data_IF_667573442415
#
_entry.id   IF_667573442415
#
_cell.length_a   1.000
_cell.length_b   1.000
_cell.length_c   1.000
_cell.angle_alpha   90.00
_cell.angle_beta   90.00
_cell.angle_gamma   90.00
#
_symmetry.space_group_name_H-M   'P 1'
#
loop_
_entity.id
_entity.type
_entity.pdbx_description
1 polymer ?
#
# COMPACT_ATOMS: atom_id res chain seq x y z
N UNK A 1 -2.90 -14.50 15.49
CA UNK A 1 -4.41 -15.13 16.61
C UNK A 1 -5.07 -15.33 15.80
N UNK A 2 -6.13 -14.88 14.70
CA UNK A 2 -6.82 -15.77 13.94
C UNK A 2 -6.64 -16.84 12.93
N UNK A 3 -5.37 -16.76 13.23
CA UNK A 3 -4.65 -17.18 11.81
C UNK A 3 -5.22 -17.84 10.45
N UNK A 4 -5.73 -16.56 9.63
CA UNK A 4 -6.69 -16.45 8.15
C UNK A 4 -5.79 -16.82 7.50
N UNK A 5 -6.43 -17.70 6.36
CA UNK A 5 -6.20 -17.65 4.97
C UNK A 5 -5.72 -16.47 4.11
N UNK A 6 -6.30 -15.53 4.40
CA UNK A 6 -5.94 -13.93 4.24
C UNK A 6 -6.18 -12.75 4.42
N UNK A 7 -5.96 -11.67 4.71
CA UNK A 7 -5.97 -10.58 4.98
C UNK A 7 -6.09 -9.40 4.36
N UNK A 8 -7.13 -8.77 4.15
CA UNK A 8 -7.10 -7.40 3.33
C UNK A 8 -7.82 -6.51 4.52
N UNK A 9 -6.89 -5.35 4.33
CA UNK A 9 -6.91 -4.05 5.30
C UNK A 9 -7.60 -3.08 4.19
N UNK A 10 -8.74 -2.14 4.91
CA UNK A 10 -9.03 -0.86 3.70
C UNK A 10 -9.51 0.46 4.87
N UNK A 11 -8.45 1.26 4.33
CA UNK A 11 -8.09 3.03 4.95
C UNK A 11 -8.29 3.34 4.12
N UNK A 12 -7.87 5.04 4.81
CA UNK A 12 -8.47 5.83 4.29
C UNK A 12 -6.64 6.74 4.46
N UNK A 13 -5.57 6.07 4.08
CA UNK A 13 -4.84 6.10 5.06
C UNK A 13 -3.80 7.55 4.25
N UNK A 14 -3.65 7.55 3.34
CA UNK A 14 -3.01 8.57 2.88
C UNK A 14 -3.70 9.74 1.84
N UNK A 15 -2.93 11.09 2.18
CA UNK A 15 -3.46 12.10 0.70
C UNK A 15 -2.49 11.84 -0.41
N UNK A 16 -1.22 11.02 -0.13
CA UNK A 16 -0.36 10.87 -1.56
C UNK A 16 -0.70 9.91 -2.34
N UNK A 17 -1.94 9.05 -1.80
CA UNK A 17 -2.77 7.98 -2.46
C UNK A 17 -3.72 8.81 -4.21
N UNK A 18 -4.16 9.87 -3.39
CA UNK A 18 -5.40 10.84 -3.86
C UNK A 18 -4.23 11.59 -4.44
N UNK A 19 -3.36 11.95 -4.20
CA UNK A 19 -2.22 13.23 -5.10
C UNK A 19 -2.02 12.29 -6.63
N UNK A 20 -1.46 11.16 -6.58
CA UNK A 20 -1.35 10.29 -7.56
C UNK A 20 -2.51 9.42 -8.01
N UNK A 21 -3.25 8.96 -7.63
CA UNK A 21 -4.66 8.37 -8.47
C UNK A 21 -6.17 9.39 -9.05
N UNK A 22 -6.10 10.16 -8.21
CA UNK A 22 -7.29 11.10 -7.99
C UNK A 22 -8.27 10.31 -7.10
N UNK A 23 -9.50 11.41 -6.95
CA UNK A 23 -10.47 11.14 -6.01
C UNK A 23 -11.23 9.86 -6.04
N UNK A 24 -11.50 9.42 -7.18
CA UNK A 24 -12.43 8.00 -7.53
C UNK A 24 -11.60 6.74 -7.78
N UNK A 25 -10.41 6.66 -7.47
CA UNK A 25 -9.43 5.15 -7.72
C UNK A 25 -8.50 5.13 -6.25
N UNK A 26 -8.74 3.79 -6.25
CA UNK A 26 -8.26 3.39 -4.95
C UNK A 26 -6.92 2.46 -5.26
N UNK A 27 -5.68 2.84 -4.38
CA UNK A 27 -4.87 1.86 -4.37
C UNK A 27 -4.53 0.33 -4.11
N UNK A 28 -4.07 -0.94 -4.57
CA UNK A 28 -4.01 -1.45 -4.18
C UNK A 28 -2.74 -2.19 -3.69
N UNK A 29 -2.33 -2.73 -2.56
CA UNK A 29 -0.64 -2.44 -2.41
C UNK A 29 -0.69 -4.04 -1.78
N UNK A 30 0.31 -4.64 -1.36
CA UNK A 30 0.36 -6.45 -0.69
C UNK A 30 1.65 -6.89 -1.20
N UNK A 31 1.88 -8.14 -0.78
CA UNK A 31 3.08 -9.04 -0.61
C UNK A 31 2.75 -10.75 -1.78
N UNK A 32 1.82 -10.27 -2.11
CA UNK A 32 1.31 -11.06 -2.78
C UNK A 32 1.03 -10.86 -4.55
N UNK A 33 1.39 -11.35 -5.39
CA UNK A 33 1.28 -10.65 -6.46
C UNK A 33 -0.14 -10.94 -7.24
N UNK A 34 -0.30 -12.25 -6.95
CA UNK A 34 -1.32 -13.69 -7.58
C UNK A 34 -2.69 -12.68 -7.24
N UNK A 35 -2.64 -12.68 -5.44
CA UNK A 35 -3.60 -11.64 -4.60
C UNK A 35 -4.15 -10.42 -5.55
N UNK A 36 -2.89 -9.62 -5.55
CA UNK A 36 -3.40 -8.26 -6.15
C UNK A 36 -3.82 -8.30 -7.51
N UNK A 37 -3.77 -9.11 -8.30
CA UNK A 37 -4.03 -9.10 -9.79
C UNK A 37 -5.57 -10.00 -9.46
N UNK A 38 -5.91 -10.79 -8.61
CA UNK A 38 -7.34 -11.32 -8.26
C UNK A 38 -7.96 -10.14 -7.92
N UNK A 39 -7.90 -9.64 -6.30
CA UNK A 39 -8.40 -8.58 -6.45
C UNK A 39 -8.94 -7.57 -7.31
N UNK A 40 -7.69 -7.15 -8.38
CA UNK A 40 -7.85 -5.58 -9.37
C UNK A 40 -9.02 -6.35 -10.42
N UNK A 41 -9.02 -7.67 -10.74
CA UNK A 41 -9.55 -8.31 -11.73
C UNK A 41 -11.33 -7.88 -11.17
N UNK A 42 -11.54 -8.74 -9.92
CA UNK A 42 -12.82 -8.37 -9.19
C UNK A 42 -13.57 -7.20 -9.53
N UNK A 43 -12.55 -6.27 -8.58
CA UNK A 43 -13.05 -4.42 -8.60
C UNK A 43 -12.87 -4.19 -10.26
N UNK A 44 -12.36 -4.72 -10.66
CA UNK A 44 -12.91 -4.14 -12.61
C UNK A 44 -14.18 -4.77 -12.74
N UNK A 45 -14.56 -5.92 -12.46
CA UNK A 45 -15.88 -6.62 -12.35
C UNK A 45 -17.03 -6.02 -11.65
N UNK A 46 -16.88 -5.28 -10.12
CA UNK A 46 -17.70 -4.71 -9.88
C UNK A 46 -17.57 -3.48 -9.65
N UNK A 47 -16.62 -2.60 -11.29
CA UNK A 47 -17.19 -1.11 -12.05
C UNK A 47 -16.22 -0.43 -10.16
N UNK A 48 -15.80 -0.85 -9.50
CA UNK A 48 -14.24 0.02 -8.68
C UNK A 48 -12.93 0.22 -9.28
N UNK A 49 -12.84 1.51 -9.15
CA UNK A 49 -11.86 1.71 -10.18
C UNK A 49 -10.33 1.19 -8.98
N UNK A 50 -9.08 0.52 -9.30
CA UNK A 50 -8.33 0.47 -8.99
C UNK A 50 -7.11 0.38 -9.58
N UNK A 51 -5.66 0.54 -9.01
CA UNK A 51 -4.59 0.45 -9.43
C UNK A 51 -3.55 -0.18 -8.91
N UNK A 52 -2.66 -1.25 -9.23
CA UNK A 52 -1.60 -1.84 -8.16
C UNK A 52 -0.73 -0.57 -7.90
N UNK A 53 0.18 -0.57 -6.56
CA UNK A 53 0.76 0.09 -6.21
C UNK A 53 2.56 -0.99 -5.86
N UNK A 54 3.15 -1.14 -6.75
CA UNK A 54 4.14 -2.14 -6.46
C UNK A 54 5.23 -1.63 -5.25
N UNK A 55 5.33 -2.38 -4.42
CA UNK A 55 7.02 -2.28 -3.32
C UNK A 55 7.98 -2.22 -4.19
N UNK A 56 9.09 -1.64 -3.56
CA UNK A 56 10.29 -1.74 -4.00
C UNK A 56 11.52 -1.14 -3.17
N UNK A 57 12.60 -1.72 -3.46
CA UNK A 57 13.30 -1.77 -2.09
C UNK A 57 13.84 -0.44 -1.60
N UNK A 58 13.73 0.28 -2.73
CA UNK A 58 14.31 2.13 -2.17
C UNK A 58 13.39 2.98 -1.37
N UNK A 59 12.08 2.80 -1.51
CA UNK A 59 11.09 3.28 -1.08
C UNK A 59 11.20 2.60 0.54
N UNK A 60 11.77 1.81 0.51
CA UNK A 60 11.50 0.60 2.02
C UNK A 60 12.75 1.00 2.64
N UNK A 61 13.60 2.00 2.49
CA UNK A 61 14.57 2.39 3.05
C UNK A 61 14.17 3.59 3.63
N UNK A 62 13.53 4.42 3.15
CA UNK A 62 12.78 6.06 3.40
C UNK A 62 11.95 5.97 4.86
N UNK A 63 11.60 4.43 5.41
CA UNK A 63 10.95 4.57 6.69
C UNK A 63 12.23 3.83 7.74
N UNK A 64 13.32 3.89 7.46
CA UNK A 64 14.56 3.18 8.15
C UNK A 64 14.11 4.29 9.75
N UNK A 65 14.40 3.95 11.11
CA UNK A 65 14.47 4.79 12.25
C UNK A 65 16.28 4.73 12.60
N UNK A 66 16.73 5.52 13.14
CA UNK A 66 18.25 5.66 13.88
C UNK A 66 18.11 5.33 15.27
N UNK A 67 16.85 5.15 15.88
CA UNK A 67 16.64 4.93 17.26
C UNK A 67 15.67 3.72 17.50
N UNK A 68 15.01 3.26 16.54
CA UNK A 68 13.71 2.34 16.70
C UNK A 68 13.85 1.49 15.50
N UNK A 69 12.89 0.80 15.53
CA UNK A 69 12.68 -0.36 14.14
C UNK A 69 12.64 -0.38 13.35
N UNK A 70 11.47 0.71 13.48
CA UNK A 70 10.79 1.94 11.95
C UNK A 70 10.20 3.01 12.69
N UNK A 71 10.57 3.96 11.46
CA UNK A 71 10.52 5.09 11.56
C UNK A 71 8.02 5.54 11.01
N UNK A 72 7.65 6.04 11.60
CA UNK A 72 6.30 6.07 11.24
C UNK A 72 5.75 6.76 9.76
N UNK A 73 6.92 7.80 9.84
CA UNK A 73 6.46 8.57 8.83
C UNK A 73 8.14 8.24 7.91
N UNK A 74 8.20 8.09 6.34
CA UNK A 74 8.67 8.42 5.42
C UNK A 74 9.88 9.05 5.33
N UNK A 75 11.03 9.40 5.34
CA UNK A 75 11.67 10.68 5.17
C UNK A 75 11.66 11.55 3.75
N UNK A 76 11.15 11.17 2.75
CA UNK A 76 10.97 11.71 1.83
C UNK A 76 9.09 12.14 1.60
N UNK A 77 9.12 13.55 0.20
CA UNK A 77 7.49 14.05 0.41
C UNK A 77 7.35 12.90 -0.69
N UNK A 78 7.97 12.01 -1.44
CA UNK A 78 7.82 11.68 -2.10
C UNK A 78 7.41 10.05 -2.16
N UNK A 79 6.24 9.07 -2.59
CA UNK A 79 5.74 7.48 -2.49
C UNK A 79 5.31 7.12 -1.25
N UNK A 80 4.80 8.61 -0.64
CA UNK A 80 3.38 8.11 0.85
C UNK A 80 3.16 7.03 0.38
N UNK A 81 2.15 6.98 -0.04
CA UNK A 81 1.23 6.02 -0.17
C UNK A 81 1.87 4.49 0.03
N UNK A 82 2.85 4.21 -0.95
CA UNK A 82 3.46 2.91 -0.96
C UNK A 82 4.59 2.97 0.37
N UNK A 83 5.35 4.01 0.86
CA UNK A 83 6.19 4.16 1.86
C UNK A 83 5.09 3.75 3.45
N UNK A 84 3.73 3.76 3.34
CA UNK A 84 2.97 3.53 4.25
C UNK A 84 2.40 2.43 4.17
N UNK A 85 2.15 1.76 3.17
CA UNK A 85 1.72 0.17 2.78
C UNK A 85 3.45 -0.55 3.37
N UNK A 86 4.57 -0.02 2.88
CA UNK A 86 5.44 -0.70 3.63
C UNK A 86 5.79 -0.60 4.83
N UNK A 87 5.61 0.30 5.44
CA UNK A 87 5.18 0.36 7.12
C UNK A 87 4.25 -0.72 8.03
N UNK A 88 3.01 -1.30 6.95
CA UNK A 88 2.32 -1.87 7.47
C UNK A 88 2.99 -3.95 7.21
N UNK A 89 3.58 -3.62 5.98
CA UNK A 89 4.15 -5.03 5.64
C UNK A 89 5.32 -5.27 6.53
N UNK A 90 5.65 -4.35 7.98
CA UNK A 90 6.34 -4.83 8.33
C UNK A 90 5.83 -5.41 9.66
#
# INVERSE_FOLDING_TARGET
DLKPDLLIDMATLTGACVVGLGEFTSGIMGNNEELQNEFYLSSKKSGEYTTILHFNPHLKELIKSNIADVSNSASSRYGGAITAGLFLDK
#
